data_IF_760403101305
#
_entry.id   IF_760403101305
#
_cell.length_a   1.000
_cell.length_b   1.000
_cell.length_c   1.000
_cell.angle_alpha   90.00
_cell.angle_beta   90.00
_cell.angle_gamma   90.00
#
_symmetry.space_group_name_H-M   'P 1'
#
loop_
_entity.id
_entity.type
_entity.pdbx_description
1 polymer ?
#
# COMPACT_ATOMS: atom_id res chain seq x y z
N UNK A 1 -40.66 20.09 -24.44
CA UNK A 1 -39.82 18.49 -24.54
C UNK A 1 -38.73 19.25 -24.58
N UNK A 2 -37.69 19.81 -25.70
CA UNK A 2 -36.48 20.32 -26.10
C UNK A 2 -35.92 20.80 -24.48
N UNK A 3 -36.47 21.42 -24.00
CA UNK A 3 -35.60 22.70 -22.26
C UNK A 3 -35.36 21.12 -21.42
N UNK A 4 -36.41 20.32 -21.80
CA UNK A 4 -36.07 19.02 -20.68
C UNK A 4 -34.71 18.75 -21.22
N UNK A 5 -34.45 18.19 -22.30
CA UNK A 5 -33.38 17.15 -22.84
C UNK A 5 -32.63 18.08 -22.73
N UNK A 6 -32.34 19.11 -22.60
CA UNK A 6 -30.83 20.25 -22.33
C UNK A 6 -30.71 20.00 -21.13
N UNK A 7 -31.55 19.98 -19.96
CA UNK A 7 -31.42 20.07 -18.58
C UNK A 7 -30.99 18.54 -18.21
N UNK A 8 -31.14 17.68 -18.45
CA UNK A 8 -30.78 16.24 -18.54
C UNK A 8 -29.15 16.35 -18.82
N UNK A 9 -28.92 17.02 -20.02
CA UNK A 9 -27.38 16.65 -20.54
C UNK A 9 -26.41 17.46 -19.62
N UNK A 10 -26.56 18.38 -18.78
CA UNK A 10 -26.55 19.64 -18.43
C UNK A 10 -25.85 18.96 -16.43
N UNK A 11 -27.00 18.03 -16.19
CA UNK A 11 -26.92 17.35 -14.86
C UNK A 11 -25.95 16.17 -15.28
N UNK A 12 -26.32 14.76 -16.35
CA UNK A 12 -25.51 14.24 -16.62
C UNK A 12 -23.69 14.18 -16.97
N UNK A 13 -23.36 15.71 -17.33
CA UNK A 13 -22.02 16.13 -17.64
C UNK A 13 -21.30 16.27 -16.06
N UNK A 14 -22.05 16.75 -15.15
CA UNK A 14 -21.30 17.02 -13.49
C UNK A 14 -21.43 15.86 -12.64
N UNK A 15 -22.11 14.68 -13.62
CA UNK A 15 -21.62 13.44 -12.62
C UNK A 15 -20.51 12.44 -13.21
N UNK A 16 -19.85 12.82 -14.01
CA UNK A 16 -18.71 12.02 -14.80
C UNK A 16 -17.35 12.63 -14.38
N UNK A 17 -17.67 13.70 -13.68
CA UNK A 17 -16.54 14.38 -12.58
C UNK A 17 -15.33 13.62 -12.06
N UNK A 18 -16.12 12.49 -11.46
CA UNK A 18 -15.49 11.74 -10.42
C UNK A 18 -15.37 10.48 -10.45
N UNK A 19 -15.01 10.58 -12.00
CA UNK A 19 -14.27 8.86 -12.39
C UNK A 19 -12.84 9.15 -12.24
N UNK A 20 -11.72 8.16 -11.39
CA UNK A 20 -10.87 8.24 -11.02
C UNK A 20 -9.88 8.18 -12.35
N UNK A 21 -9.92 9.10 -13.47
CA UNK A 21 -8.97 8.63 -15.18
C UNK A 21 -7.26 7.75 -14.17
N UNK A 22 -7.79 7.01 -14.43
CA UNK A 22 -6.13 5.48 -14.01
C UNK A 22 -4.96 6.63 -13.81
N UNK A 23 -4.52 6.40 -12.85
CA UNK A 23 -3.16 6.70 -11.92
C UNK A 23 -2.39 5.97 -12.49
N UNK A 24 -2.17 6.00 -13.75
CA UNK A 24 -0.67 6.21 -14.70
C UNK A 24 -0.10 7.57 -14.87
N UNK A 25 0.92 8.22 -13.94
CA UNK A 25 1.13 9.15 -14.20
C UNK A 25 3.04 9.12 -14.94
N UNK A 26 2.78 10.12 -16.02
CA UNK A 26 4.02 10.32 -16.50
C UNK A 26 4.87 11.53 -15.67
N UNK A 27 5.14 11.89 -14.74
CA UNK A 27 6.25 12.91 -14.71
C UNK A 27 7.69 13.54 -15.33
N UNK A 28 7.21 14.11 -16.06
CA UNK A 28 8.44 14.99 -16.68
C UNK A 28 9.23 16.26 -15.56
N UNK A 29 10.28 16.10 -15.18
CA UNK A 29 10.83 17.10 -14.32
C UNK A 29 12.54 17.21 -14.60
N UNK A 30 12.91 18.22 -14.04
CA UNK A 30 14.16 18.76 -14.60
C UNK A 30 15.23 17.30 -13.87
N UNK A 31 14.51 16.35 -12.72
CA UNK A 31 15.72 15.29 -13.24
C UNK A 31 15.18 13.97 -13.99
N UNK A 32 14.47 14.11 -14.76
CA UNK A 32 13.92 13.10 -15.79
C UNK A 32 12.82 12.87 -15.99
N UNK A 33 11.99 11.98 -16.63
CA UNK A 33 11.30 11.03 -16.63
C UNK A 33 10.90 9.83 -15.87
N UNK A 34 9.78 10.35 -14.74
CA UNK A 34 9.48 8.96 -13.87
C UNK A 34 8.09 8.72 -14.55
N UNK A 35 7.87 6.97 -14.74
CA UNK A 35 6.85 6.53 -15.39
C UNK A 35 5.98 6.26 -13.90
N UNK A 36 5.52 6.24 -13.22
CA UNK A 36 5.00 5.93 -11.98
C UNK A 36 3.80 4.30 -12.49
N UNK A 37 4.28 3.18 -12.63
CA UNK A 37 3.32 2.27 -13.08
C UNK A 37 2.31 1.58 -11.84
N UNK A 38 2.85 2.15 -11.31
CA UNK A 38 1.88 1.73 -9.63
C UNK A 38 2.48 0.41 -8.93
N UNK A 39 3.63 -0.27 -9.53
CA UNK A 39 3.91 -1.09 -8.30
C UNK A 39 4.89 -0.45 -7.26
N UNK A 40 5.21 0.72 -6.93
CA UNK A 40 6.08 1.41 -6.05
C UNK A 40 5.37 1.63 -4.79
N UNK A 41 3.69 1.30 -4.48
CA UNK A 41 3.12 1.46 -3.69
C UNK A 41 3.22 0.05 -3.06
N UNK A 42 2.64 -0.77 -3.31
CA UNK A 42 2.29 -2.37 -3.23
C UNK A 42 3.84 -2.94 -2.07
N UNK A 43 5.28 -2.73 -3.15
CA UNK A 43 6.45 -2.85 -2.67
C UNK A 43 6.51 -2.81 -1.19
N UNK A 44 6.57 -1.01 -1.15
CA UNK A 44 6.66 -0.71 0.15
C UNK A 44 5.75 -0.90 1.44
N UNK A 45 4.32 -1.34 0.81
CA UNK A 45 3.60 -1.96 1.98
C UNK A 45 4.05 -3.55 2.40
N UNK A 46 4.45 -4.18 1.66
CA UNK A 46 4.33 -5.80 1.76
C UNK A 46 6.47 -5.33 2.74
N UNK A 47 7.28 -4.67 2.27
CA UNK A 47 8.38 -3.93 3.28
C UNK A 47 8.31 -3.66 4.70
N UNK A 48 7.26 -3.08 4.89
CA UNK A 48 6.43 -2.33 5.66
C UNK A 48 5.76 -3.50 6.85
N UNK A 49 5.47 -4.38 6.34
CA UNK A 49 4.77 -5.69 7.15
C UNK A 49 6.10 -6.84 7.13
N UNK A 50 7.05 -6.96 6.35
CA UNK A 50 7.90 -7.75 6.77
C UNK A 50 8.66 -6.92 7.95
N UNK A 51 9.00 -6.03 7.90
CA UNK A 51 9.81 -5.01 8.81
C UNK A 51 9.06 -5.03 10.60
N UNK A 52 7.74 -5.12 10.42
CA UNK A 52 6.69 -5.31 11.26
C UNK A 52 7.09 -6.64 12.09
N UNK A 53 6.50 -7.94 11.58
CA UNK A 53 6.57 -9.28 11.93
C UNK A 53 8.20 -9.67 12.34
N UNK A 54 9.73 -8.95 11.83
CA UNK A 54 10.77 -9.48 12.25
C UNK A 54 10.76 -8.49 13.82
N UNK A 55 10.57 -7.67 13.93
CA UNK A 55 10.62 -6.66 14.80
C UNK A 55 9.26 -7.78 16.30
N UNK A 56 8.39 -7.80 15.70
CA UNK A 56 7.46 -8.63 16.65
C UNK A 56 8.41 -9.95 17.31
N UNK A 57 9.13 -10.47 16.24
CA UNK A 57 9.36 -12.53 16.33
C UNK A 57 10.73 -12.01 17.07
N UNK A 58 11.53 -10.80 17.31
CA UNK A 58 12.87 -10.22 17.90
C UNK A 58 12.12 -10.40 19.41
N UNK A 59 11.50 -9.30 19.22
CA UNK A 59 11.32 -9.16 20.83
C UNK A 59 10.78 -10.44 21.47
N UNK A 60 9.73 -11.08 21.14
CA UNK A 60 9.53 -12.32 21.68
C UNK A 60 10.62 -12.96 21.73
N UNK A 61 11.75 -13.41 20.81
CA UNK A 61 13.40 -14.04 21.28
C UNK A 61 14.19 -13.64 22.12
N UNK A 62 13.74 -11.75 22.36
CA UNK A 62 14.86 -11.34 23.27
C UNK A 62 14.00 -11.56 25.03
N UNK A 63 12.69 -11.64 24.64
CA UNK A 63 12.14 -11.99 26.00
C UNK A 63 11.48 -13.06 26.30
N UNK A 64 12.20 -14.00 26.15
CA UNK A 64 11.67 -15.52 25.93
C UNK A 64 11.42 -16.13 27.53
N UNK A 65 12.07 -15.20 28.25
CA UNK A 65 11.75 -15.88 29.78
C UNK A 65 10.51 -15.03 30.51
N UNK A 66 10.01 -14.05 29.81
CA UNK A 66 8.97 -13.35 30.05
C UNK A 66 7.56 -13.98 29.40
N UNK A 67 7.90 -14.55 28.24
CA UNK A 67 7.09 -15.42 27.63
C UNK A 67 6.90 -16.51 27.27
N UNK A 68 7.69 -17.17 28.22
CA UNK A 68 7.86 -18.64 28.15
C UNK A 68 8.48 -19.53 26.77
N UNK A 69 8.23 -20.72 27.10
CA UNK A 69 8.84 -21.69 25.72
C UNK A 69 8.54 -21.04 23.92
N UNK A 70 7.21 -20.41 24.20
CA UNK A 70 6.92 -19.51 22.66
C UNK A 70 7.59 -18.58 22.39
N UNK A 71 8.98 -17.87 23.29
CA UNK A 71 9.64 -17.23 22.82
C UNK A 71 11.01 -18.18 22.33
N UNK A 72 11.79 -18.94 22.93
CA UNK A 72 12.17 -19.94 22.10
C UNK A 72 11.78 -20.03 20.64
N UNK A 73 10.44 -21.07 20.93
CA UNK A 73 9.93 -20.87 19.40
C UNK A 73 10.18 -19.60 18.37
N UNK A 74 9.87 -18.36 18.52
CA UNK A 74 9.67 -17.39 18.37
C UNK A 74 11.68 -16.96 17.72
N UNK A 75 12.25 -17.32 18.21
CA UNK A 75 13.80 -17.26 17.40
C UNK A 75 14.39 -18.04 16.66
N UNK A 76 13.79 -19.26 16.72
CA UNK A 76 13.81 -20.49 15.57
C UNK A 76 13.20 -19.55 14.41
N UNK A 77 11.91 -19.29 14.39
CA UNK A 77 10.75 -18.24 13.53
C UNK A 77 11.29 -17.82 12.93
N UNK A 78 11.82 -15.90 13.78
CA UNK A 78 12.45 -15.02 13.28
C UNK A 78 13.94 -15.72 12.45
N UNK A 79 14.78 -16.17 12.42
CA UNK A 79 15.82 -16.79 11.98
C UNK A 79 15.07 -17.26 10.85
N UNK A 80 14.15 -18.56 10.66
CA UNK A 80 13.29 -18.46 9.18
C UNK A 80 12.94 -17.47 8.04
N UNK A 81 12.15 -16.43 8.98
CA UNK A 81 11.46 -15.73 8.36
C UNK A 81 12.33 -14.10 7.90
N UNK A 82 13.23 -13.93 8.54
CA UNK A 82 13.93 -12.30 8.66
C UNK A 82 15.48 -12.45 8.44
N UNK A 83 15.92 -13.51 8.37
CA UNK A 83 17.42 -13.79 8.42
C UNK A 83 17.45 -13.99 6.98
#
# INVERSE_FOLDING_TARGET
MRKMLLVTMALGGLLIQNAPTFAQGIRIGPGGVEVDDGRGYRDDRDDRRQRRICRELRDACENKDRYGEEGQGNCRRYRRTCG
#
